data_IF_252131828805
#
_entry.id   IF_252131828805
#
_cell.length_a   1.000
_cell.length_b   1.000
_cell.length_c   1.000
_cell.angle_alpha   90.00
_cell.angle_beta   90.00
_cell.angle_gamma   90.00
#
_symmetry.space_group_name_H-M   'P 1'
#
loop_
_entity.id
_entity.type
_entity.pdbx_description
1 polymer ?
#
# COMPACT_ATOMS: atom_id res chain seq x y z
N UNK A 1 30.31 4.31 38.06
CA UNK A 1 28.58 5.26 37.97
C UNK A 1 28.60 4.87 36.47
N UNK A 2 27.41 3.58 36.08
CA UNK A 2 27.17 3.21 34.80
C UNK A 2 26.10 4.48 34.80
N UNK A 3 25.77 5.14 33.49
CA UNK A 3 25.08 5.84 32.97
C UNK A 3 24.05 4.61 32.41
N UNK A 4 23.33 4.37 33.14
CA UNK A 4 21.64 4.00 32.36
C UNK A 4 21.23 4.68 31.57
N UNK A 5 21.68 4.06 29.88
CA UNK A 5 20.75 5.09 29.34
C UNK A 5 19.62 4.02 29.18
N UNK A 6 18.50 5.30 29.43
CA UNK A 6 17.13 5.09 29.29
C UNK A 6 16.71 5.05 27.68
N UNK A 7 16.95 3.68 27.42
CA UNK A 7 16.29 2.95 26.23
C UNK A 7 14.96 3.88 26.17
N UNK A 8 14.64 4.42 25.36
CA UNK A 8 13.27 5.33 24.80
C UNK A 8 12.37 4.07 24.77
N UNK A 9 11.59 3.56 25.98
CA UNK A 9 10.56 2.54 26.14
C UNK A 9 10.05 2.43 24.18
N UNK A 10 10.23 1.28 23.78
CA UNK A 10 9.97 1.18 22.43
C UNK A 10 8.02 1.10 22.65
N UNK A 11 7.92 1.86 21.39
CA UNK A 11 6.05 2.14 21.09
C UNK A 11 5.93 0.62 19.96
N UNK A 12 4.68 0.78 20.10
CA UNK A 12 3.66 -0.16 18.94
C UNK A 12 4.08 -0.09 17.56
N UNK A 13 4.78 1.55 17.11
CA UNK A 13 4.68 2.11 15.97
C UNK A 13 5.96 1.40 15.54
N UNK A 14 7.38 1.34 16.46
CA UNK A 14 8.24 1.25 16.43
C UNK A 14 8.25 -0.37 16.32
N UNK A 15 7.96 -1.36 16.70
CA UNK A 15 7.13 -2.45 15.82
C UNK A 15 6.77 -2.63 14.96
N UNK A 16 5.73 -1.80 14.35
CA UNK A 16 5.04 -2.10 12.93
C UNK A 16 6.40 -1.96 12.07
N UNK A 17 6.70 -0.71 12.49
CA UNK A 17 8.07 -0.17 11.38
C UNK A 17 8.86 -1.47 11.14
N UNK A 18 9.08 -1.82 12.63
CA UNK A 18 10.51 -3.44 12.25
C UNK A 18 9.95 -4.74 11.71
N UNK A 19 8.41 -4.61 11.82
CA UNK A 19 7.53 -5.71 11.17
C UNK A 19 7.33 -5.27 9.33
N UNK A 20 7.13 -4.33 8.88
CA UNK A 20 7.00 -3.63 8.03
C UNK A 20 8.54 -3.78 7.07
N UNK A 21 9.66 -3.51 7.78
CA UNK A 21 10.77 -3.60 6.99
C UNK A 21 11.02 -5.40 7.45
N UNK A 22 10.85 -5.92 8.00
CA UNK A 22 11.13 -7.10 8.23
C UNK A 22 10.53 -7.96 6.95
N UNK A 23 9.16 -7.71 6.90
CA UNK A 23 8.08 -8.11 5.55
C UNK A 23 8.65 -7.90 4.33
N UNK A 24 9.29 -6.22 3.70
CA UNK A 24 9.67 -6.33 2.80
C UNK A 24 11.07 -6.82 2.36
N UNK A 25 11.89 -7.29 3.35
CA UNK A 25 12.78 -7.48 3.06
C UNK A 25 13.46 -8.90 3.12
N UNK A 26 12.59 -9.90 3.91
CA UNK A 26 12.39 -11.14 3.80
C UNK A 26 11.18 -12.02 3.48
N UNK A 27 10.87 -10.96 3.44
CA UNK A 27 8.59 -11.47 3.03
C UNK A 27 8.18 -12.01 4.33
N UNK A 28 6.86 -12.82 4.34
CA UNK A 28 6.22 -13.17 5.05
C UNK A 28 6.97 -13.76 6.03
N UNK A 29 8.05 -15.01 5.78
CA UNK A 29 8.59 -15.83 6.57
C UNK A 29 9.62 -15.08 7.16
N UNK A 30 9.86 -13.64 7.53
CA UNK A 30 10.52 -13.11 8.28
C UNK A 30 9.44 -11.84 9.34
N UNK A 31 8.23 -12.33 9.27
CA UNK A 31 7.73 -11.83 10.10
C UNK A 31 7.10 -12.66 11.72
N UNK A 32 7.79 -12.33 12.54
CA UNK A 32 7.40 -13.09 13.81
C UNK A 32 8.13 -12.20 14.36
N UNK A 33 7.59 -12.20 16.01
CA UNK A 33 7.92 -11.38 17.22
C UNK A 33 9.59 -11.34 17.90
N UNK A 34 9.47 -12.91 17.46
CA UNK A 34 11.23 -13.33 17.78
C UNK A 34 12.17 -12.38 16.48
N UNK A 35 12.17 -12.39 15.18
CA UNK A 35 12.72 -11.59 14.58
C UNK A 35 12.75 -10.01 14.82
N UNK A 36 11.72 -9.93 14.42
CA UNK A 36 11.26 -8.23 15.14
C UNK A 36 11.88 -7.92 16.53
N UNK A 37 12.36 -8.82 17.17
CA UNK A 37 12.41 -8.40 18.68
C UNK A 37 14.15 -8.57 18.22
N UNK A 38 14.60 -9.06 17.86
CA UNK A 38 15.85 -9.60 17.14
C UNK A 38 16.49 -8.33 16.51
N UNK A 39 15.25 -7.42 15.66
CA UNK A 39 15.62 -6.40 14.96
C UNK A 39 15.83 -5.05 15.20
N UNK A 40 15.12 -5.04 16.66
CA UNK A 40 14.52 -3.78 17.52
C UNK A 40 15.59 -3.79 18.86
N UNK A 41 16.95 -4.89 19.10
CA UNK A 41 17.75 -5.75 19.24
C UNK A 41 17.37 -5.48 21.15
N UNK A 42 16.24 -6.19 21.03
CA UNK A 42 14.87 -6.68 22.83
C UNK A 42 15.09 -7.90 22.29
N UNK A 43 14.91 -8.74 24.14
CA UNK A 43 14.55 -9.81 24.32
C UNK A 43 12.92 -10.03 23.12
N UNK A 44 12.64 -11.33 23.19
CA UNK A 44 11.28 -11.81 23.14
C UNK A 44 9.89 -11.68 23.83
N UNK A 45 10.70 -11.63 25.20
CA UNK A 45 10.07 -10.92 26.13
C UNK A 45 9.02 -9.99 26.06
N UNK A 46 9.74 -9.11 25.43
CA UNK A 46 9.57 -7.23 25.31
C UNK A 46 8.41 -7.69 24.26
N UNK A 47 8.15 -8.44 22.95
CA UNK A 47 7.11 -8.46 22.31
C UNK A 47 5.62 -8.36 23.14
N UNK A 48 5.67 -8.96 24.00
CA UNK A 48 4.50 -9.55 24.78
C UNK A 48 4.20 -8.66 25.95
N UNK A 49 4.89 -7.19 25.82
CA UNK A 49 4.70 -6.26 26.93
C UNK A 49 4.16 -5.15 25.85
N UNK A 50 3.80 -5.19 24.31
CA UNK A 50 3.23 -4.16 23.38
C UNK A 50 2.10 -5.16 23.04
N UNK A 51 1.79 -6.48 22.53
CA UNK A 51 1.29 -7.10 22.11
C UNK A 51 1.21 -8.36 22.26
N UNK A 52 -0.86 -8.68 22.72
CA UNK A 52 -1.29 -9.91 22.79
C UNK A 52 -1.03 -11.07 22.49
N UNK A 53 -0.39 -10.71 20.60
CA UNK A 53 -0.92 -11.88 19.51
C UNK A 53 0.14 -11.43 18.48
N UNK A 54 0.65 -11.77 17.73
CA UNK A 54 1.12 -12.03 16.08
C UNK A 54 0.68 -11.06 15.15
N UNK A 55 -1.37 -11.55 15.43
CA UNK A 55 -2.51 -11.21 14.80
C UNK A 55 -2.75 -9.89 15.32
N UNK A 56 -2.11 -9.01 16.27
CA UNK A 56 -2.48 -7.62 16.68
C UNK A 56 -1.46 -7.01 16.09
N UNK A 57 -0.38 -7.61 15.80
CA UNK A 57 1.05 -6.87 15.24
C UNK A 57 0.64 -6.74 13.48
N UNK A 58 0.30 -8.15 13.16
CA UNK A 58 -0.64 -7.99 11.38
C UNK A 58 -1.51 -6.91 11.23
N UNK A 59 -2.40 -6.98 12.17
CA UNK A 59 -3.76 -5.73 12.17
C UNK A 59 -2.96 -4.17 11.58
N UNK A 60 -2.16 -3.83 13.07
CA UNK A 60 -1.42 -2.50 12.67
C UNK A 60 -0.43 -2.65 11.96
N UNK A 61 0.28 -3.18 11.12
CA UNK A 61 0.86 -3.31 9.78
C UNK A 61 -0.10 -3.58 8.40
N UNK A 62 -1.24 -3.75 9.16
CA UNK A 62 -2.03 -3.89 7.76
C UNK A 62 -3.27 -2.51 8.03
N UNK A 63 -3.12 -1.60 9.01
CA UNK A 63 -3.48 -0.78 8.85
C UNK A 63 -2.44 0.64 8.52
N UNK A 64 -1.43 0.29 9.11
CA UNK A 64 -0.26 1.08 8.74
C UNK A 64 -0.14 0.92 6.86
N UNK A 65 -0.14 0.04 6.43
CA UNK A 65 -0.13 -0.10 4.94
C UNK A 65 -1.41 0.72 3.94
N UNK A 66 -2.47 0.40 4.70
CA UNK A 66 -3.96 0.97 4.05
C UNK A 66 -3.72 2.38 4.01
N UNK A 67 -3.68 3.22 5.47
CA UNK A 67 -3.87 4.51 5.61
C UNK A 67 -2.81 5.22 4.33
N UNK A 68 -1.51 4.53 4.73
CA UNK A 68 -0.53 5.52 3.86
C UNK A 68 -1.06 5.40 1.99
N UNK A 69 -0.97 3.56 1.68
CA UNK A 69 -1.72 3.54 0.43
C UNK A 69 -2.60 3.95 -0.14
N UNK A 70 -3.76 4.60 0.76
CA UNK A 70 -5.41 4.23 0.28
C UNK A 70 -6.01 4.82 1.10
N UNK A 71 -5.74 5.45 2.25
CA UNK A 71 -6.83 6.28 3.31
C UNK A 71 -6.67 7.38 2.67
N UNK A 72 -5.33 7.99 3.04
CA UNK A 72 -4.64 9.42 2.61
C UNK A 72 -4.55 9.84 0.99
N UNK A 73 -4.70 8.92 0.25
CA UNK A 73 -4.95 9.32 -1.27
C UNK A 73 -6.67 9.75 -1.65
N UNK A 74 -7.28 8.85 -0.99
CA UNK A 74 -8.71 8.67 -0.93
C UNK A 74 -9.36 9.99 0.13
N UNK A 75 -8.70 10.14 0.99
CA UNK A 75 -9.18 11.73 1.54
C UNK A 75 -8.68 13.06 0.64
N UNK A 76 -7.33 13.09 0.01
CA UNK A 76 -7.15 14.01 -1.07
C UNK A 76 -7.88 13.88 -2.15
N UNK A 77 -8.65 13.05 -3.40
CA UNK A 77 -9.62 12.97 -3.95
C UNK A 77 -10.91 13.44 -3.55
N UNK A 78 -11.08 13.29 -2.44
CA UNK A 78 -12.25 13.72 -2.21
C UNK A 78 -12.99 15.01 -1.72
N UNK A 79 -11.77 15.92 -0.81
CA UNK A 79 -11.71 17.17 -0.95
C UNK A 79 -11.22 17.82 -2.50
N UNK A 80 -11.70 17.19 -3.73
CA UNK A 80 -10.81 18.07 -5.00
C UNK A 80 -12.58 17.97 -5.45
N UNK A 81 -13.54 18.11 -5.21
CA UNK A 81 -15.19 17.39 -5.07
C UNK A 81 -15.66 18.04 -7.05
N UNK A 82 -15.04 18.98 -7.15
CA UNK A 82 -15.52 19.83 -8.52
C UNK A 82 -14.28 19.64 -9.31
N UNK A 83 -12.94 19.36 -9.24
CA UNK A 83 -11.86 19.23 -10.41
C UNK A 83 -11.68 17.97 -10.44
N UNK A 84 -12.05 17.75 -11.55
CA UNK A 84 -11.62 16.38 -12.58
C UNK A 84 -10.06 16.26 -12.22
N UNK A 85 -9.58 17.31 -13.29
CA UNK A 85 -8.58 17.15 -13.72
C UNK A 85 -7.29 17.00 -12.64
N UNK A 86 -7.65 17.56 -10.62
CA UNK A 86 -6.78 17.20 -10.25
C UNK A 86 -6.76 16.04 -8.94
N UNK A 87 -8.38 15.71 -9.23
CA UNK A 87 -8.41 13.74 -8.78
C UNK A 87 -7.48 13.34 -9.63
N UNK A 88 -7.43 13.14 -10.92
CA UNK A 88 -6.78 12.39 -12.10
C UNK A 88 -5.05 12.51 -11.44
N UNK A 89 -4.36 13.87 -11.55
CA UNK A 89 -3.78 13.81 -11.08
C UNK A 89 -3.09 13.54 -9.45
N UNK A 90 -3.77 13.08 -8.42
CA UNK A 90 -3.76 12.72 -7.51
C UNK A 90 -4.03 11.44 -7.82
N UNK A 91 -4.67 10.76 -8.08
CA UNK A 91 -4.54 9.13 -8.73
C UNK A 91 -3.11 8.80 -9.63
N UNK A 92 -2.97 9.81 -10.60
CA UNK A 92 -1.72 9.44 -11.02
C UNK A 92 -0.56 9.46 -10.17
N UNK A 93 -0.04 10.57 -9.13
CA UNK A 93 0.88 10.84 -8.23
C UNK A 93 1.10 9.32 -7.83
N UNK A 94 -0.30 8.98 -7.02
CA UNK A 94 -0.20 7.56 -5.87
C UNK A 94 0.58 6.85 -6.30
N UNK A 95 0.19 6.45 -7.98
CA UNK A 95 0.56 5.01 -8.86
C UNK A 95 2.11 4.84 -8.42
N UNK A 96 3.12 5.98 -9.26
CA UNK A 96 4.28 5.81 -8.97
C UNK A 96 5.27 6.31 -7.66
N UNK A 97 4.38 6.91 -6.60
CA UNK A 97 4.79 7.00 -4.96
C UNK A 97 4.26 6.30 -4.23
N UNK A 98 3.60 5.23 -4.29
CA UNK A 98 3.46 3.77 -3.83
C UNK A 98 4.73 3.18 -3.55
N UNK A 99 4.67 2.55 -1.98
CA UNK A 99 5.60 1.69 -1.85
C UNK A 99 5.72 0.17 -2.47
N UNK A 100 6.08 0.57 -3.45
CA UNK A 100 5.84 -1.08 -4.55
C UNK A 100 6.38 -2.21 -3.43
N UNK A 101 7.33 -2.34 -2.89
CA UNK A 101 8.14 -2.91 -1.91
C UNK A 101 7.11 -4.10 -0.99
N UNK A 102 6.45 -3.21 -0.12
CA UNK A 102 5.10 -3.24 0.47
C UNK A 102 4.52 -3.77 -0.19
N UNK A 103 3.65 -2.89 -1.20
CA UNK A 103 2.33 -3.65 -1.61
C UNK A 103 2.67 -5.53 -2.38
N UNK A 104 4.15 -5.36 -2.51
CA UNK A 104 4.42 -7.20 -3.21
C UNK A 104 4.19 -7.59 -2.35
N UNK A 105 4.90 -7.92 -1.14
CA UNK A 105 4.97 -8.36 0.19
C UNK A 105 4.06 -8.00 0.80
N UNK A 106 2.61 -7.50 1.07
CA UNK A 106 1.83 -7.37 1.61
C UNK A 106 0.70 -8.34 0.48
N UNK A 107 0.58 -8.56 -0.89
CA UNK A 107 0.29 -9.24 -1.73
C UNK A 107 0.36 -10.71 -1.87
N UNK A 108 1.95 -11.03 -1.60
CA UNK A 108 2.52 -11.91 -1.13
C UNK A 108 2.20 -12.97 -0.04
N UNK A 109 2.02 -12.56 1.28
CA UNK A 109 1.71 -12.55 2.53
C UNK A 109 -0.18 -12.92 2.48
N UNK A 110 -0.87 -12.08 1.43
CA UNK A 110 -2.17 -12.40 1.05
C UNK A 110 -2.12 -14.46 0.83
N UNK A 111 -1.54 -14.90 0.48
CA UNK A 111 -1.45 -16.42 0.05
C UNK A 111 -1.47 -17.43 0.98
N UNK A 112 -0.89 -17.27 1.85
CA UNK A 112 -0.69 -17.82 3.02
C UNK A 112 -1.46 -17.15 4.78
N UNK A 113 -2.04 -16.28 4.64
CA UNK A 113 -2.41 -15.49 5.89
C UNK A 113 -3.82 -15.38 5.68
N UNK A 114 -4.73 -15.49 6.16
CA UNK A 114 -6.12 -15.49 5.77
C UNK A 114 -6.99 -13.81 6.15
N UNK A 115 -5.91 -13.55 7.48
CA UNK A 115 -6.53 -11.70 7.88
C UNK A 115 -5.76 -11.00 6.82
N UNK A 116 -4.34 -10.97 6.65
CA UNK A 116 -3.96 -10.14 5.35
C UNK A 116 -4.55 -10.37 4.10
N UNK A 117 -4.92 -11.25 3.75
CA UNK A 117 -6.11 -11.78 2.40
C UNK A 117 -7.10 -10.87 2.46
N UNK A 118 -7.98 -10.90 3.60
CA UNK A 118 -9.29 -9.96 4.43
C UNK A 118 -9.17 -8.75 3.81
N UNK A 119 -8.07 -7.91 4.25
CA UNK A 119 -7.77 -6.91 4.21
C UNK A 119 -7.40 -6.09 2.77
N UNK A 120 -6.44 -7.30 2.14
CA UNK A 120 -5.97 -6.84 0.38
C UNK A 120 -6.93 -6.87 -0.48
N UNK A 121 -8.03 -7.73 -0.01
CA UNK A 121 -9.25 -8.01 -1.47
C UNK A 121 -10.38 -6.47 -0.47
N UNK A 122 -10.55 -6.07 0.60
CA UNK A 122 -10.94 -5.07 1.09
C UNK A 122 -10.07 -3.53 -0.48
N UNK A 123 -9.14 -3.32 0.56
CA UNK A 123 -8.46 -2.63 -0.13
C UNK A 123 -8.39 -2.46 -1.54
N UNK A 124 -8.43 -3.61 -2.39
CA UNK A 124 -8.78 -4.05 -3.82
C UNK A 124 -10.43 -2.93 -4.41
N UNK A 125 -11.39 -3.71 -3.51
CA UNK A 125 -12.40 -3.00 -4.00
C UNK A 125 -12.85 -1.66 -3.79
N UNK A 126 -11.93 -0.80 -2.65
CA UNK A 126 -11.97 0.61 -2.44
C UNK A 126 -11.00 1.09 -3.68
N UNK A 127 -9.98 0.96 -3.68
CA UNK A 127 -8.92 1.42 -4.48
C UNK A 127 -9.87 1.27 -6.19
N UNK A 128 -10.16 0.12 -6.62
CA UNK A 128 -10.91 -0.22 -7.71
C UNK A 128 -12.06 0.76 -7.96
N UNK A 129 -12.78 1.13 -6.80
CA UNK A 129 -14.23 1.57 -7.01
C UNK A 129 -13.50 2.97 -7.49
N UNK A 130 -13.06 3.86 -6.39
CA UNK A 130 -12.08 5.58 -6.24
C UNK A 130 -11.59 5.38 -7.87
N UNK A 131 -10.61 4.52 -8.28
CA UNK A 131 -10.37 4.95 -9.83
C UNK A 131 -11.32 4.76 -10.83
N UNK A 132 -12.44 4.14 -10.47
CA UNK A 132 -13.68 3.84 -11.49
C UNK A 132 -14.42 4.87 -11.74
N UNK A 133 -14.72 6.10 -10.29
CA UNK A 133 -15.43 6.72 -10.16
C UNK A 133 -15.16 7.40 -11.17
N UNK A 134 -13.14 7.84 -10.96
CA UNK A 134 -12.77 9.13 -11.63
C UNK A 134 -12.90 9.17 -13.15
N UNK A 135 -12.68 7.67 -13.73
CA UNK A 135 -13.03 7.23 -14.95
C UNK A 135 -14.18 7.32 -15.26
N UNK A 136 -15.18 7.65 -14.96
CA UNK A 136 -16.45 7.47 -15.42
C UNK A 136 -17.26 8.76 -15.78
N UNK A 137 -16.45 9.62 -14.56
CA UNK A 137 -16.60 11.23 -14.55
C UNK A 137 -15.77 11.95 -16.17
N UNK A 138 -14.40 11.01 -16.08
CA UNK A 138 -14.04 11.72 -17.32
C UNK A 138 -14.21 11.28 -18.43
N UNK A 139 -15.32 10.18 -18.83
CA UNK A 139 -15.51 9.59 -19.90
C UNK A 139 -17.32 10.11 -19.91
N UNK A 140 -17.70 10.53 -18.74
CA UNK A 140 -19.31 10.59 -18.67
C UNK A 140 -19.77 9.06 -18.81
N UNK A 141 -19.45 8.17 -18.55
CA UNK A 141 -19.83 7.07 -19.03
C UNK A 141 -19.88 5.97 -18.31
N UNK A 142 -20.81 5.35 -17.47
CA UNK A 142 -20.61 4.42 -16.67
C UNK A 142 -19.82 2.97 -16.74
N UNK A 143 -20.01 2.51 -18.08
CA UNK A 143 -19.56 0.89 -18.80
C UNK A 143 -18.34 1.32 -19.28
N UNK A 144 -18.16 2.44 -19.66
CA UNK A 144 -16.58 3.27 -20.41
C UNK A 144 -15.77 3.30 -19.20
N UNK A 145 -16.16 4.22 -17.84
CA UNK A 145 -15.22 4.48 -17.24
C UNK A 145 -14.94 3.10 -16.30
N UNK A 146 -16.25 2.04 -16.01
CA UNK A 146 -15.34 0.99 -15.52
C UNK A 146 -14.23 0.12 -15.63
N UNK A 147 -14.47 0.01 -17.00
CA UNK A 147 -13.51 -0.39 -17.87
C UNK A 147 -11.92 0.02 -17.66
N UNK A 148 -11.92 1.18 -17.99
CA UNK A 148 -10.93 1.77 -17.65
C UNK A 148 -10.50 2.10 -17.15
N UNK A 149 -11.00 2.05 -16.00
CA UNK A 149 -10.69 2.46 -14.08
C UNK A 149 -9.90 0.97 -13.76
N UNK A 150 -10.65 -0.19 -14.43
CA UNK A 150 -10.34 -1.61 -14.56
C UNK A 150 -9.07 -1.62 -14.88
N UNK A 151 -9.00 -1.63 -16.58
CA UNK A 151 -7.16 -1.55 -17.11
C UNK A 151 -6.24 -0.67 -16.26
N UNK A 152 -6.48 0.55 -16.04
CA UNK A 152 -5.51 1.47 -15.16
C UNK A 152 -5.44 0.47 -14.15
N UNK A 153 -5.88 0.29 -12.77
CA UNK A 153 -5.99 -0.63 -11.89
C UNK A 153 -5.07 -1.27 -11.99
N UNK A 154 -5.84 -2.69 -12.85
CA UNK A 154 -4.84 -3.91 -12.61
C UNK A 154 -3.25 -3.70 -13.67
N UNK A 155 -3.38 -2.91 -14.73
CA UNK A 155 -2.10 -2.32 -15.04
C UNK A 155 -1.51 -1.53 -14.11
N UNK A 156 -1.70 -0.91 -13.16
CA UNK A 156 -0.12 -0.51 -12.00
C UNK A 156 -0.37 -1.38 -11.41
N UNK A 157 -0.85 -2.87 -11.12
CA UNK A 157 -0.66 -4.39 -10.11
C UNK A 157 0.45 -4.64 -11.09
N UNK A 158 -0.05 -4.92 -12.27
CA UNK A 158 1.02 -5.81 -13.33
C UNK A 158 2.13 -5.01 -13.49
N UNK A 159 2.47 -3.23 -13.42
CA UNK A 159 4.01 -3.34 -13.43
C UNK A 159 4.73 -3.07 -12.35
N UNK A 160 3.84 -3.18 -11.18
CA UNK A 160 4.36 -3.17 -9.61
C UNK A 160 5.32 -4.90 -9.89
N UNK A 161 4.47 -5.83 -10.39
CA UNK A 161 5.54 -7.22 -10.79
C UNK A 161 5.71 -7.48 -11.58
N UNK A 162 6.30 -6.32 -12.81
CA UNK A 162 7.08 -6.57 -13.21
C UNK A 162 8.48 -6.42 -13.18
N UNK A 163 9.59 -7.73 -13.98
CA UNK A 163 10.96 -7.78 -14.09
C UNK A 163 11.49 -7.43 -15.38
N UNK A 164 12.68 -6.70 -15.42
CA UNK A 164 13.42 -5.84 -14.34
C UNK A 164 12.31 -4.86 -13.82
N UNK A 165 12.31 -4.45 -12.33
CA UNK A 165 11.34 -3.88 -11.49
C UNK A 165 11.58 -2.23 -12.40
N UNK A 166 11.14 -1.65 -11.98
CA UNK A 166 10.32 -0.52 -12.48
C UNK A 166 11.46 0.40 -11.82
N UNK A 167 12.25 1.44 -12.19
CA UNK A 167 12.48 2.54 -11.04
C UNK A 167 11.08 3.72 -11.23
N UNK A 168 10.86 4.50 -10.16
CA UNK A 168 10.05 5.21 -9.95
C UNK A 168 9.69 6.32 -11.42
N UNK A 169 11.30 6.52 -11.86
CA UNK A 169 10.66 7.40 -13.16
C UNK A 169 10.62 6.72 -13.88
N UNK A 170 10.70 5.12 -14.30
CA UNK A 170 10.05 4.58 -15.50
C UNK A 170 8.76 4.21 -15.46
N UNK A 171 8.13 3.90 -13.84
CA UNK A 171 6.82 3.82 -13.53
C UNK A 171 6.36 5.06 -13.74
N UNK A 172 6.72 6.18 -13.66
CA UNK A 172 6.05 7.57 -13.91
C UNK A 172 5.94 7.42 -15.41
N UNK A 173 6.81 7.45 -15.86
CA UNK A 173 6.31 7.30 -17.59
C UNK A 173 5.87 6.21 -18.31
N UNK A 174 5.70 5.27 -17.58
CA UNK A 174 4.68 4.18 -18.18
C UNK A 174 3.26 4.46 -17.87
N UNK A 175 2.72 4.89 -16.67
CA UNK A 175 1.16 5.29 -16.06
C UNK A 175 0.93 6.14 -16.92
N UNK A 176 1.79 7.46 -17.45
CA UNK A 176 1.39 8.54 -17.91
C UNK A 176 1.15 8.26 -19.44
N UNK A 177 1.88 7.47 -20.07
CA UNK A 177 1.74 6.76 -21.10
C UNK A 177 0.44 5.67 -21.72
N UNK A 178 0.38 4.71 -20.58
CA UNK A 178 -0.95 3.83 -20.37
C UNK A 178 -2.37 5.05 -20.42
N UNK A 179 -2.38 6.19 -19.67
CA UNK A 179 -2.88 7.25 -19.19
C UNK A 179 -3.83 7.90 -20.62
N UNK A 180 -2.50 8.12 -21.67
CA UNK A 180 -2.84 8.85 -22.72
C UNK A 180 -3.69 8.09 -23.53
N UNK A 181 -3.27 6.78 -23.59
CA UNK A 181 -4.02 5.93 -25.04
C UNK A 181 -5.28 5.35 -24.09
N UNK A 182 -5.64 5.53 -22.72
CA UNK A 182 -7.06 5.25 -22.17
C UNK A 182 -7.84 6.42 -22.22
N UNK A 183 -7.25 7.80 -22.26
CA UNK A 183 -8.17 9.04 -22.70
C UNK A 183 -8.19 9.94 -24.24
N UNK A 184 -7.02 9.17 -25.15
CA UNK A 184 -7.54 9.45 -26.56
C UNK A 184 -8.24 9.60 -27.28
N UNK A 185 -9.26 8.20 -27.00
CA UNK A 185 -9.98 7.66 -27.71
C UNK A 185 -11.35 8.30 -26.88
N UNK A 186 -11.56 9.70 -25.87
CA UNK A 186 -12.63 10.13 -25.04
C UNK A 186 -12.62 11.63 -25.89
N UNK A 187 -12.20 11.50 -26.98
CA UNK A 187 -12.43 12.56 -27.68
C UNK A 187 -13.55 12.15 -28.77
#
# INVERSE_FOLDING_TARGET
MRLEVLMPKLSKESWVTAGINQLKEYGPAGVSGEKIARRLDVTRGSFYHHFDSMDELTTLMLEYWERTQTIEIFDRTQKQFDDLHKKMTILLESAWNSDAELEIAMRQWAFSNEIVRAHVERIDRVRLSLVSAVYIELTQSESRGNKLGKIAYYGLLGALHAWPRFTKEQLKETVLEIQALLTEEAR
#
